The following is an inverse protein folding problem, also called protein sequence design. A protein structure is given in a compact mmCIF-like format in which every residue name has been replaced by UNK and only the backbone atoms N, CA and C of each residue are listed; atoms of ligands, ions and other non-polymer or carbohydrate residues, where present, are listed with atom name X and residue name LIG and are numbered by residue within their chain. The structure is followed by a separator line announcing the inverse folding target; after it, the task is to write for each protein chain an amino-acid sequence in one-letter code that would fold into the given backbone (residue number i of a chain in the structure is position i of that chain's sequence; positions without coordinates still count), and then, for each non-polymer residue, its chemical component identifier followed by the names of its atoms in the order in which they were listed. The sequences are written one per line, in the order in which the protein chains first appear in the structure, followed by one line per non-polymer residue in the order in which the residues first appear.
data_IF_586148937935
#
_entry.id   IF_586148937935
#
_cell.length_a   1.000
_cell.length_b   1.000
_cell.length_c   1.000
_cell.angle_alpha   90.00
_cell.angle_beta   90.00
_cell.angle_gamma   90.00
#
_symmetry.space_group_name_H-M   'P 1'
#
loop_
_entity.id
_entity.type
_entity.pdbx_description
1 polymer ?
#
# COMPACT_ATOMS: atom_id res chain seq x y z
N UNK A 1 -2.79 -9.05 20.91
CA UNK A 1 -2.92 -8.44 19.76
C UNK A 1 -4.45 -8.37 18.67
N UNK A 2 -4.89 -7.34 19.33
CA UNK A 2 -6.57 -7.30 19.08
C UNK A 2 -6.68 -7.49 17.19
N UNK A 3 -7.35 -8.05 17.04
CA UNK A 3 -7.70 -8.12 15.60
C UNK A 3 -8.92 -7.19 15.27
N UNK A 4 -8.45 -6.16 14.81
CA UNK A 4 -9.47 -5.02 13.98
C UNK A 4 -10.60 -5.61 13.38
N UNK A 5 -11.77 -5.33 13.42
CA UNK A 5 -12.93 -5.76 12.91
C UNK A 5 -13.20 -5.46 11.59
N UNK A 6 -13.47 -5.75 10.12
CA UNK A 6 -13.23 -5.24 8.75
C UNK A 6 -13.98 -4.44 8.73
N UNK A 7 -13.96 -2.79 8.72
CA UNK A 7 -14.96 -1.76 8.32
C UNK A 7 -16.08 -2.31 7.16
N UNK A 8 -16.98 -3.01 7.54
CA UNK A 8 -18.08 -3.21 6.03
C UNK A 8 -18.41 -1.92 5.92
N UNK A 9 -17.76 -1.35 4.95
CA UNK A 9 -17.99 -0.34 4.04
C UNK A 9 -19.26 -0.71 2.45
N UNK A 10 -20.44 -0.43 2.99
CA UNK A 10 -21.06 -1.38 1.67
C UNK A 10 -21.00 -0.87 0.68
N UNK A 11 -20.60 -2.06 -0.34
CA UNK A 11 -20.28 -1.71 -1.95
C UNK A 11 -18.96 -1.46 -2.33
N UNK A 12 -17.65 -1.44 -1.34
CA UNK A 12 -16.73 -1.39 -1.94
C UNK A 12 -15.87 -2.37 -2.09
N UNK A 13 -14.77 -3.03 -2.97
CA UNK A 13 -13.91 -3.85 -2.76
C UNK A 13 -12.58 -3.17 -1.72
N UNK A 14 -12.21 -3.34 -0.94
CA UNK A 14 -10.93 -3.10 0.24
C UNK A 14 -9.92 -3.92 0.01
N UNK A 15 -8.60 -3.73 -0.61
CA UNK A 15 -7.40 -4.38 -0.41
C UNK A 15 -6.87 -3.60 1.29
N UNK A 16 -6.27 -4.92 1.95
CA UNK A 16 -5.71 -4.75 3.00
C UNK A 16 -4.37 -5.53 2.92
N UNK A 17 -2.93 -5.30 3.48
CA UNK A 17 -1.70 -5.86 3.54
C UNK A 17 -1.85 -6.65 4.98
N UNK A 18 -1.98 -7.95 4.12
CA UNK A 18 -1.61 -9.60 5.19
C UNK A 18 -0.39 -9.30 5.47
N UNK A 19 0.33 -8.96 7.01
CA UNK A 19 1.22 -9.22 7.23
C UNK A 19 2.07 -10.22 7.51
N UNK A 20 1.23 -11.61 7.52
CA UNK A 20 2.00 -12.74 7.46
C UNK A 20 2.58 -13.13 6.25
N UNK A 21 2.29 -12.17 5.19
CA UNK A 21 2.91 -12.51 3.63
C UNK A 21 3.92 -11.45 3.14
N UNK A 22 3.79 -10.45 3.85
CA UNK A 22 4.88 -9.39 3.67
C UNK A 22 6.77 -9.85 4.16
N UNK A 23 7.49 -9.74 2.75
CA UNK A 23 8.87 -9.80 2.75
C UNK A 23 9.27 -8.78 3.21
N UNK A 24 10.18 -8.19 3.55
CA UNK A 24 10.82 -6.74 4.22
C UNK A 24 12.08 -7.44 4.58
N UNK A 25 13.47 -7.07 3.63
CA UNK A 25 14.70 -7.58 3.86
C UNK A 25 15.39 -6.22 4.37
N UNK A 26 14.57 -5.04 4.70
CA UNK A 26 15.18 -3.76 5.56
C UNK A 26 14.44 -4.06 6.58
N UNK A 27 15.12 -3.66 8.14
CA UNK A 27 14.20 -4.13 9.60
C UNK A 27 14.07 -2.19 9.32
N UNK A 28 14.20 -1.56 9.35
CA UNK A 28 13.80 -0.22 9.02
C UNK A 28 11.77 -0.17 7.72
N UNK A 29 12.37 -1.00 6.87
CA UNK A 29 11.21 -0.60 6.23
C UNK A 29 10.03 -1.91 6.87
N UNK A 30 10.24 -2.30 8.01
CA UNK A 30 9.19 -3.28 8.87
C UNK A 30 8.70 -2.22 9.37
N UNK A 31 8.71 -0.69 10.02
CA UNK A 31 8.15 0.04 10.34
C UNK A 31 7.15 0.70 9.02
N UNK A 32 7.00 0.34 7.57
CA UNK A 32 6.63 0.67 6.77
C UNK A 32 5.56 0.29 6.27
N UNK A 33 5.48 -1.55 6.58
CA UNK A 33 4.14 -2.58 6.18
C UNK A 33 3.76 -2.26 7.28
N UNK A 34 4.34 -2.04 9.14
CA UNK A 34 3.21 -2.29 9.93
C UNK A 34 2.15 -1.15 9.55
N UNK A 35 2.90 0.38 8.98
CA UNK A 35 2.06 1.49 8.57
C UNK A 35 0.95 1.30 7.74
N UNK A 36 1.57 0.48 6.77
CA UNK A 36 0.24 0.40 5.62
C UNK A 36 -0.33 -0.88 6.13
N UNK A 37 -0.30 -1.00 7.02
CA UNK A 37 -1.35 -2.53 7.47
C UNK A 37 -2.44 -2.15 8.47
N UNK A 38 -2.60 -0.98 8.91
CA UNK A 38 -3.22 0.16 9.35
C UNK A 38 -4.07 0.67 8.41
N UNK A 39 -4.35 0.29 7.00
CA UNK A 39 -4.98 1.33 6.32
C UNK A 39 -5.73 0.08 5.40
N UNK A 40 -7.02 0.73 4.81
CA UNK A 40 -7.81 0.14 3.55
C UNK A 40 -7.31 0.40 2.39
N UNK A 41 -7.16 -0.12 1.20
CA UNK A 41 -7.16 1.20 -0.28
C UNK A 41 -8.06 0.23 -0.68
N UNK A 42 -8.66 1.69 -1.50
CA UNK A 42 -10.25 1.36 -2.15
C UNK A 42 -9.68 0.79 -3.92
N UNK A 43 -10.20 0.37 -4.60
CA UNK A 43 -10.15 0.31 -5.98
C UNK A 43 -9.76 2.01 -6.33
N UNK A 44 -8.37 1.50 -7.40
CA UNK A 44 -7.93 2.73 -7.81
C UNK A 44 -7.17 3.60 -6.80
N UNK A 45 -6.55 3.36 -5.80
CA UNK A 45 -6.23 4.04 -4.93
C UNK A 45 -4.50 3.29 -4.60
N UNK A 46 -3.61 4.06 -4.94
CA UNK A 46 -1.97 3.47 -4.98
C UNK A 46 -1.89 2.88 -6.07
N UNK A 47 -0.81 1.92 -5.85
CA UNK A 47 -0.45 1.66 -6.62
C UNK A 47 -0.69 -0.35 -6.53
N UNK A 48 -0.93 -0.87 -5.64
CA UNK A 48 -2.06 -2.10 -5.47
C UNK A 48 -3.65 -1.82 -5.77
N UNK A 49 -4.12 -0.98 -5.46
CA UNK A 49 -6.04 -0.47 -5.92
C UNK A 49 -5.65 -0.03 -7.70
N UNK A 50 -4.58 0.35 -8.26
CA UNK A 50 -4.64 0.84 -9.24
C UNK A 50 -4.78 -0.75 -10.56
N UNK A 51 -3.38 -1.76 -9.76
CA UNK A 51 -3.43 -2.95 -10.01
C UNK A 51 -4.58 -4.37 -9.91
N UNK A 52 -5.62 -3.14 -9.81
CA UNK A 52 -7.36 -4.25 -10.00
C UNK A 52 -7.65 -3.65 -11.51
N UNK A 53 -7.23 -2.95 -11.48
CA UNK A 53 -7.83 -2.52 -13.19
C UNK A 53 -6.94 -3.06 -14.32
N UNK A 54 -5.22 -3.18 -14.17
CA UNK A 54 -4.54 -4.02 -14.49
C UNK A 54 -3.90 -4.94 -14.11
N UNK A 55 -3.28 -6.30 -14.99
CA UNK A 55 -2.70 -7.26 -14.08
C UNK A 55 -1.26 -6.91 -13.62
N UNK A 56 -0.92 -5.21 -13.85
CA UNK A 56 0.11 -4.86 -13.18
C UNK A 56 0.03 -3.30 -13.30
N UNK A 57 0.24 -2.94 -12.66
CA UNK A 57 1.01 -1.21 -12.30
C UNK A 57 2.45 -1.19 -11.67
N UNK A 58 3.01 -0.26 -12.81
CA UNK A 58 4.44 0.07 -12.01
C UNK A 58 4.61 1.70 -11.93
N UNK A 59 5.22 2.12 -10.76
CA UNK A 59 5.42 3.39 -10.40
C UNK A 59 7.37 3.97 -10.84
N UNK A 60 8.03 4.20 -11.65
CA UNK A 60 9.24 4.45 -11.22
C UNK A 60 10.01 5.21 -10.28
N UNK A 61 9.09 6.10 -10.29
CA UNK A 61 9.61 6.91 -8.63
C UNK A 61 7.99 7.95 -7.89
N UNK A 62 7.49 6.96 -6.86
CA UNK A 62 6.95 7.24 -5.80
C UNK A 62 6.85 8.81 -5.62
N UNK A 63 8.30 9.30 -5.25
CA UNK A 63 8.38 10.34 -5.27
C UNK A 63 7.72 11.63 -5.74
N UNK A 64 7.21 11.56 -7.03
CA UNK A 64 6.93 12.42 -8.22
C UNK A 64 5.06 12.50 -8.02
N UNK A 65 4.72 11.91 -7.03
CA UNK A 65 3.41 11.40 -6.86
C UNK A 65 3.28 12.64 -5.66
N UNK A 66 1.28 13.02 -6.01
CA UNK A 66 1.15 13.94 -4.74
C UNK A 66 0.52 12.22 -3.68
N UNK A 67 0.96 13.41 -2.41
CA UNK A 67 -0.13 12.37 -1.35
C UNK A 67 -1.34 11.90 -1.93
N UNK A 68 -2.36 12.42 -2.30
CA UNK A 68 -3.87 12.46 -2.66
C UNK A 68 -3.52 11.07 -3.89
N UNK A 69 -2.67 11.15 -4.53
CA UNK A 69 -2.54 9.98 -5.73
C UNK A 69 -1.74 8.41 -4.98
N UNK A 70 -1.36 8.68 -3.98
CA UNK A 70 -0.22 7.84 -3.06
C UNK A 70 -0.16 8.21 -2.14
N UNK A 71 -0.99 7.55 -0.93
CA UNK A 71 -0.99 7.78 0.33
C UNK A 71 0.25 7.34 1.57
N UNK A 72 0.70 6.44 1.10
CA UNK A 72 2.25 6.23 1.93
C UNK A 72 3.18 7.05 0.94
N UNK A 73 3.44 8.24 0.48
CA UNK A 73 4.08 9.15 -0.18
C UNK A 73 5.24 9.47 0.87
N UNK A 74 4.82 9.84 2.08
CA UNK A 74 5.69 10.57 3.33
C UNK A 74 6.22 9.24 3.83
N UNK A 75 5.70 8.07 4.45
CA UNK A 75 6.43 7.20 4.17
C UNK A 75 7.72 6.65 3.29
N UNK A 76 7.58 6.57 2.06
CA UNK A 76 8.30 6.54 0.83
C UNK A 76 9.58 7.29 1.05
N UNK A 77 9.57 8.78 0.98
CA UNK A 77 10.45 9.66 1.09
C UNK A 77 11.64 9.27 3.22
N UNK A 78 10.25 8.85 3.62
CA UNK A 78 11.16 8.69 5.12
C UNK A 78 11.93 7.12 5.12
N UNK A 79 11.49 6.13 4.33
CA UNK A 79 12.56 4.90 3.54
C UNK A 79 13.12 5.21 2.43
N UNK A 80 13.36 6.25 1.72
CA UNK A 80 14.01 6.27 0.77
C UNK A 80 13.39 5.18 -0.23
N UNK A 81 12.39 5.35 -0.30
CA UNK A 81 11.54 4.30 -1.59
C UNK A 81 11.08 5.23 -2.72
N UNK A 82 12.10 4.70 -3.52
CA UNK A 82 11.81 5.32 -5.05
C UNK A 82 10.32 4.13 -6.11
N UNK A 83 10.95 3.10 -6.56
CA UNK A 83 9.56 2.31 -7.23
C UNK A 83 8.91 1.71 -6.43
N UNK A 84 8.04 1.82 -6.94
CA UNK A 84 6.43 0.96 -6.53
C UNK A 84 6.04 -0.49 -7.18
N UNK A 85 5.72 -1.47 -7.47
CA UNK A 85 5.10 -2.15 -8.70
C UNK A 85 4.49 -2.84 -7.74
N UNK A 86 2.80 -3.07 -8.53
CA UNK A 86 1.93 -4.23 -8.04
C UNK A 86 1.40 -5.16 -8.83
N UNK A 87 1.27 -6.48 -8.77
CA UNK A 87 0.92 -7.01 -9.68
C UNK A 87 -0.62 -7.95 -9.30
N UNK A 88 -1.44 -8.35 -10.03
CA UNK A 88 -2.60 -9.39 -9.58
C UNK A 88 -2.77 -10.92 -10.31
#
# INVERSE_FOLDING_TARGET
MAKRLPKILEGKNLLRVEDTACYVNDLGATEFVKTCAEFDLEERQGVAGKALLSNIYFVPDVLELDPDDYSFVYEAWKFGLHGAVAIK
#
